data_IF_551886142697
#
_entry.id   IF_551886142697
#
_cell.length_a   1.000
_cell.length_b   1.000
_cell.length_c   1.000
_cell.angle_alpha   90.00
_cell.angle_beta   90.00
_cell.angle_gamma   90.00
#
_symmetry.space_group_name_H-M   'P 1'
#
loop_
_entity.id
_entity.type
_entity.pdbx_description
1 polymer ?
#
# COMPACT_ATOMS: atom_id res chain seq x y z
N UNK A 1 -39.67 -34.58 39.10
CA UNK A 1 -39.08 -33.39 39.26
C UNK A 1 -37.51 -33.71 38.17
N UNK A 2 -37.64 -33.03 37.31
CA UNK A 2 -36.29 -32.94 36.27
C UNK A 2 -35.89 -31.73 36.37
N UNK A 3 -34.67 -31.18 36.49
CA UNK A 3 -34.47 -30.00 36.66
C UNK A 3 -33.49 -29.91 35.16
N UNK A 4 -34.45 -28.73 34.28
CA UNK A 4 -33.82 -28.59 32.91
C UNK A 4 -32.72 -27.84 33.41
N UNK A 5 -31.32 -28.05 33.09
CA UNK A 5 -30.55 -26.93 33.07
C UNK A 5 -30.58 -26.01 31.52
N UNK A 6 -31.29 -24.61 32.08
CA UNK A 6 -30.86 -23.92 31.08
C UNK A 6 -29.18 -23.60 30.98
N UNK A 7 -28.54 -24.02 29.22
CA UNK A 7 -27.27 -23.25 29.07
C UNK A 7 -27.44 -22.28 28.14
N UNK A 8 -27.43 -21.25 29.56
CA UNK A 8 -26.64 -19.88 28.65
C UNK A 8 -25.61 -19.46 27.96
N UNK A 9 -26.62 -19.46 26.22
CA UNK A 9 -25.17 -19.55 25.34
C UNK A 9 -24.64 -18.52 25.44
N UNK A 10 -23.49 -18.23 25.21
CA UNK A 10 -22.47 -16.59 26.36
C UNK A 10 -22.15 -16.81 24.62
N UNK A 11 -22.86 -15.27 24.31
CA UNK A 11 -22.19 -15.04 22.47
C UNK A 11 -21.29 -14.55 23.26
N UNK A 12 -20.12 -14.56 22.27
CA UNK A 12 -18.96 -13.78 22.37
C UNK A 12 -19.06 -12.69 21.19
N UNK A 13 -19.09 -11.61 21.54
CA UNK A 13 -19.03 -10.19 20.83
C UNK A 13 -17.70 -10.00 20.83
N UNK A 14 -17.00 -10.23 19.75
CA UNK A 14 -15.72 -9.79 19.37
C UNK A 14 -16.07 -8.21 19.31
N UNK A 15 -15.64 -7.26 20.37
CA UNK A 15 -15.75 -5.94 19.50
C UNK A 15 -14.20 -5.95 19.12
N UNK A 16 -14.33 -5.16 18.03
CA UNK A 16 -12.97 -4.60 16.84
C UNK A 16 -13.05 -3.73 17.51
N UNK A 17 -11.69 -3.40 18.68
CA UNK A 17 -11.45 -1.50 18.91
C UNK A 17 -10.73 -1.45 17.43
N UNK A 18 -10.56 -0.01 17.01
CA UNK A 18 -10.14 0.38 15.91
C UNK A 18 -9.23 1.47 16.63
N UNK A 19 -7.54 0.75 15.79
CA UNK A 19 -6.80 2.30 16.40
C UNK A 19 -7.14 3.64 16.50
N UNK A 20 -6.52 4.17 17.61
CA UNK A 20 -7.40 5.72 17.73
C UNK A 20 -6.82 6.65 16.57
N UNK A 21 -5.52 6.18 16.42
CA UNK A 21 -5.29 6.85 14.84
C UNK A 21 -5.31 6.79 13.85
N UNK A 22 -6.75 5.15 13.48
CA UNK A 22 -6.55 4.92 12.02
C UNK A 22 -7.60 6.28 11.37
N UNK A 23 -8.21 7.08 11.32
CA UNK A 23 -8.45 8.09 10.52
C UNK A 23 -7.33 9.14 10.59
N UNK A 24 -6.53 9.39 11.30
CA UNK A 24 -4.90 10.31 10.84
C UNK A 24 -4.59 9.48 9.70
N UNK A 25 -4.60 8.20 9.66
CA UNK A 25 -3.54 7.55 8.75
C UNK A 25 -4.13 7.21 7.27
N UNK A 26 -5.72 6.50 7.50
CA UNK A 26 -6.66 6.70 6.14
C UNK A 26 -7.13 7.66 5.49
N UNK A 27 -6.93 9.10 6.08
CA UNK A 27 -7.21 10.13 5.09
C UNK A 27 -5.88 10.60 4.30
N UNK A 28 -4.94 10.62 4.81
CA UNK A 28 -3.60 10.57 3.65
C UNK A 28 -3.21 9.51 2.69
N UNK A 29 -3.75 8.34 3.18
CA UNK A 29 -4.26 7.12 2.11
C UNK A 29 -5.04 7.09 1.67
N UNK A 30 -6.23 7.56 1.57
CA UNK A 30 -7.22 8.06 0.80
C UNK A 30 -6.48 8.85 0.04
N UNK A 31 -6.06 10.04 0.44
CA UNK A 31 -5.24 11.33 -0.61
C UNK A 31 -4.36 10.59 -1.98
N UNK A 32 -3.86 9.81 -1.46
CA UNK A 32 -2.58 9.05 -2.30
C UNK A 32 -3.13 8.42 -3.28
N UNK A 33 -4.34 7.67 -2.85
CA UNK A 33 -5.63 6.86 -3.66
C UNK A 33 -6.08 7.38 -4.65
N UNK A 34 -6.42 8.60 -4.19
CA UNK A 34 -7.37 9.66 -5.10
C UNK A 34 -5.95 10.25 -6.43
N UNK A 35 -5.21 10.77 -5.97
CA UNK A 35 -4.52 11.38 -7.06
C UNK A 35 -3.45 10.50 -7.29
N UNK A 36 -3.53 9.14 -7.51
CA UNK A 36 -2.85 7.99 -8.06
C UNK A 36 -3.53 7.69 -9.27
N UNK A 37 -4.97 7.72 -8.56
CA UNK A 37 -6.37 7.29 -9.59
C UNK A 37 -6.35 8.06 -10.50
N UNK A 38 -6.42 9.65 -10.40
CA UNK A 38 -6.02 10.73 -11.37
C UNK A 38 -5.07 10.91 -12.56
N UNK A 39 -3.85 10.14 -11.64
CA UNK A 39 -3.05 9.76 -13.08
C UNK A 39 -3.28 8.53 -13.70
N UNK A 40 -3.57 7.78 -13.55
CA UNK A 40 -3.91 6.22 -13.97
C UNK A 40 -4.49 6.48 -15.24
N UNK A 41 -3.99 6.26 -16.34
CA UNK A 41 -5.09 6.18 -17.58
C UNK A 41 -4.70 4.65 -18.50
N UNK A 42 -5.25 3.88 -17.90
CA UNK A 42 -5.14 2.68 -18.89
C UNK A 42 -5.94 2.47 -19.90
N UNK A 43 -6.73 3.27 -20.38
CA UNK A 43 -7.55 3.86 -21.70
C UNK A 43 -7.02 4.17 -22.87
N UNK A 44 -5.48 4.96 -22.07
CA UNK A 44 -4.84 5.86 -23.12
C UNK A 44 -4.47 4.60 -24.67
N UNK A 45 -4.36 5.47 -25.61
CA UNK A 45 -4.02 4.69 -26.87
C UNK A 45 -2.19 4.04 -26.81
N UNK A 46 -1.49 5.19 -26.47
CA UNK A 46 -0.33 4.98 -25.69
C UNK A 46 -0.46 3.85 -24.89
N UNK A 47 -0.34 3.31 -23.62
CA UNK A 47 -0.67 2.43 -22.73
C UNK A 47 -0.72 1.18 -23.47
N UNK A 48 -1.95 0.89 -24.49
CA UNK A 48 -2.66 -0.32 -25.45
C UNK A 48 -1.26 -0.53 -25.89
N UNK A 49 -0.66 0.54 -27.21
CA UNK A 49 0.44 -0.02 -27.53
C UNK A 49 1.45 0.02 -27.18
N UNK A 50 1.63 -0.67 -25.58
CA UNK A 50 2.86 -0.80 -25.17
C UNK A 50 2.95 -2.39 -25.01
N UNK A 51 3.96 -2.88 -25.32
CA UNK A 51 4.65 -4.33 -25.26
C UNK A 51 4.83 -4.99 -23.73
N UNK A 52 3.81 -5.76 -23.95
CA UNK A 52 3.15 -6.02 -21.88
C UNK A 52 3.71 -7.24 -21.86
N UNK A 53 4.66 -7.51 -20.88
CA UNK A 53 4.79 -9.51 -20.95
C UNK A 53 3.74 -9.84 -20.15
N UNK A 54 3.19 -11.30 -20.89
CA UNK A 54 2.24 -11.83 -20.59
C UNK A 54 1.83 -12.66 -19.34
N UNK A 55 2.59 -12.50 -18.57
CA UNK A 55 2.28 -12.56 -17.06
C UNK A 55 1.87 -11.21 -15.90
N UNK A 56 1.49 -10.69 -16.81
CA UNK A 56 0.77 -9.08 -16.35
C UNK A 56 -0.31 -9.15 -15.88
N UNK A 57 -0.97 -9.26 -15.02
CA UNK A 57 -2.42 -9.71 -13.87
C UNK A 57 -3.21 -8.94 -15.12
N UNK A 58 -4.83 -9.31 -15.52
CA UNK A 58 -5.57 -8.82 -15.70
C UNK A 58 -6.04 -6.96 -15.00
N UNK A 59 -6.39 -6.35 -15.72
CA UNK A 59 -6.22 -5.00 -15.63
C UNK A 59 -7.47 -4.55 -14.23
N UNK A 60 -8.13 -5.45 -14.58
CA UNK A 60 -9.46 -5.77 -12.71
C UNK A 60 -8.90 -6.73 -11.75
N UNK A 61 -7.63 -6.66 -11.27
CA UNK A 61 -7.04 -7.17 -10.66
C UNK A 61 -6.57 -6.32 -9.22
N UNK A 62 -6.01 -5.37 -10.35
CA UNK A 62 -5.74 -3.90 -9.79
C UNK A 62 -6.28 -3.09 -8.95
N UNK A 63 -7.48 -3.49 -8.85
CA UNK A 63 -8.60 -2.29 -7.99
C UNK A 63 -8.68 -3.40 -6.59
N UNK A 64 -9.33 -4.36 -6.50
CA UNK A 64 -8.90 -4.76 -5.21
C UNK A 64 -8.00 -5.10 -4.90
N UNK A 65 -6.64 -5.23 -5.13
CA UNK A 65 -5.29 -5.50 -4.79
C UNK A 65 -4.86 -4.29 -3.98
N UNK A 66 -4.92 -2.99 -4.93
CA UNK A 66 -4.73 -1.79 -3.86
C UNK A 66 -5.47 -0.89 -2.77
N UNK A 67 -6.93 -1.56 -3.17
CA UNK A 67 -7.80 -1.25 -1.99
C UNK A 67 -7.80 -1.82 -0.94
N UNK A 68 -6.77 -3.47 -0.49
CA UNK A 68 -6.46 -4.39 0.28
C UNK A 68 -5.28 -3.67 0.89
N UNK A 69 -4.37 -3.35 0.30
CA UNK A 69 -3.19 -2.75 0.25
C UNK A 69 -3.34 -1.11 1.04
N UNK A 70 -3.93 -0.63 0.58
CA UNK A 70 -4.04 1.00 1.42
C UNK A 70 -4.58 0.29 3.00
N UNK A 71 -5.89 -0.62 2.80
CA UNK A 71 -6.33 -0.73 4.28
C UNK A 71 -5.51 -1.09 5.16
N UNK A 72 -4.47 -2.24 4.50
CA UNK A 72 -3.04 -2.68 5.47
C UNK A 72 -2.19 -1.44 5.83
N UNK A 73 -2.10 -0.85 5.09
CA UNK A 73 -0.96 0.08 5.12
C UNK A 73 -1.83 1.34 6.29
N UNK A 74 -3.10 1.78 6.14
CA UNK A 74 -3.97 2.57 6.71
C UNK A 74 -3.72 2.24 8.50
N UNK A 75 -3.89 0.82 8.53
CA UNK A 75 -4.61 0.07 10.01
C UNK A 75 -2.34 -0.28 10.13
N UNK A 76 -2.03 -0.35 9.49
CA UNK A 76 -0.20 -0.97 10.43
C UNK A 76 0.25 0.52 11.03
N UNK A 77 -0.03 1.34 9.98
CA UNK A 77 0.75 2.67 10.52
C UNK A 77 -0.20 3.32 11.61
N UNK A 78 -1.51 3.38 11.59
CA UNK A 78 -2.17 3.41 13.11
C UNK A 78 -1.25 2.80 14.04
N UNK A 79 -1.44 1.28 13.82
CA UNK A 79 -0.87 0.43 15.28
C UNK A 79 0.22 0.71 15.65
N UNK A 80 1.25 1.06 14.32
CA UNK A 80 2.68 1.56 15.08
C UNK A 80 2.34 3.31 15.78
N UNK A 81 1.90 4.38 15.27
CA UNK A 81 1.40 5.48 16.04
C UNK A 81 1.01 5.10 17.25
N UNK A 82 0.27 4.47 17.37
CA UNK A 82 -0.52 4.16 18.62
C UNK A 82 0.27 3.69 19.57
N UNK A 83 1.22 2.84 19.62
CA UNK A 83 2.60 2.19 20.38
C UNK A 83 3.98 2.94 20.66
N UNK A 84 4.20 4.08 19.95
CA UNK A 84 5.37 4.79 20.15
C UNK A 84 4.55 6.21 20.99
N UNK A 85 5.26 5.85 22.23
CA UNK A 85 5.72 7.03 22.91
C UNK A 85 6.81 8.23 22.67
N UNK A 86 7.82 7.80 22.30
CA UNK A 86 8.82 8.90 21.76
C UNK A 86 8.50 10.00 21.17
N UNK A 87 8.26 10.98 21.15
CA UNK A 87 7.97 11.66 20.13
C UNK A 87 9.03 11.89 18.83
N UNK A 88 10.37 11.74 19.08
CA UNK A 88 11.12 11.78 17.83
C UNK A 88 10.58 10.64 16.85
N UNK A 89 10.57 9.42 17.37
CA UNK A 89 10.49 8.00 16.62
C UNK A 89 9.53 7.89 15.81
N UNK A 90 8.18 9.04 16.86
CA UNK A 90 6.81 8.68 16.14
C UNK A 90 6.77 10.02 14.69
N UNK A 91 7.59 11.03 14.97
CA UNK A 91 8.00 12.30 14.10
C UNK A 91 8.49 11.17 12.88
N UNK A 92 9.58 10.76 13.13
CA UNK A 92 10.82 9.78 12.02
C UNK A 92 9.85 8.62 11.10
N UNK A 93 8.50 8.43 12.10
CA UNK A 93 8.26 7.14 11.22
C UNK A 93 6.91 8.42 10.80
N UNK A 94 6.35 8.96 10.83
CA UNK A 94 5.07 9.87 10.05
C UNK A 94 6.46 10.83 9.00
N UNK A 95 7.35 10.69 8.84
CA UNK A 95 8.04 11.38 7.87
C UNK A 95 7.96 10.01 6.81
N UNK A 96 9.20 8.82 7.54
CA UNK A 96 8.70 7.94 6.38
C UNK A 96 7.36 7.51 5.37
N UNK A 97 6.51 7.22 6.45
CA UNK A 97 4.99 7.06 5.81
C UNK A 97 4.66 8.36 4.85
N UNK A 98 4.78 9.57 5.53
CA UNK A 98 4.35 10.75 4.68
C UNK A 98 5.30 11.14 2.80
N UNK A 99 6.75 10.18 3.03
CA UNK A 99 7.36 10.09 1.79
C UNK A 99 6.66 8.84 0.84
N UNK A 100 6.49 8.03 1.49
CA UNK A 100 6.06 6.41 1.35
C UNK A 100 4.51 6.95 -0.10
N UNK A 101 3.76 7.99 0.79
CA UNK A 101 2.57 8.03 0.00
C UNK A 101 2.28 9.20 -0.84
N UNK A 102 3.67 10.06 -1.04
CA UNK A 102 4.24 10.71 -1.78
C UNK A 102 5.00 10.35 -3.25
N UNK A 103 5.58 9.32 -2.98
CA UNK A 103 5.95 8.32 -4.29
C UNK A 103 5.01 7.61 -5.02
N UNK A 104 4.18 6.98 -3.99
CA UNK A 104 3.21 6.30 -4.32
C UNK A 104 2.21 6.93 -5.35
N UNK A 105 1.74 7.65 -5.71
CA UNK A 105 0.88 8.69 -6.57
C UNK A 105 2.18 9.04 -7.83
N UNK A 106 3.17 9.60 -7.39
CA UNK A 106 3.86 9.62 -8.12
C UNK A 106 4.38 9.15 -9.55
N UNK A 107 4.40 7.66 -8.69
CA UNK A 107 4.76 6.37 -9.95
C UNK A 107 3.71 6.37 -11.17
N UNK A 108 2.37 6.72 -11.02
CA UNK A 108 1.14 6.53 -11.52
C UNK A 108 1.25 7.83 -12.47
N UNK A 109 1.90 8.86 -12.25
CA UNK A 109 1.47 10.18 -13.13
C UNK A 109 3.18 9.92 -13.99
N UNK A 110 3.85 9.73 -13.61
CA UNK A 110 5.40 9.49 -14.24
C UNK A 110 5.65 8.31 -15.19
N UNK A 111 4.25 7.07 -15.16
CA UNK A 111 4.15 6.49 -16.09
C UNK A 111 3.40 6.79 -16.48
N UNK A 112 1.94 6.46 -16.74
CA UNK A 112 1.02 6.92 -17.39
C UNK A 112 0.81 8.62 -18.06
N UNK A 113 0.54 9.47 -17.51
CA UNK A 113 0.90 10.99 -17.45
C UNK A 113 1.81 11.27 -18.08
N UNK A 114 3.19 10.96 -17.82
CA UNK A 114 4.27 11.65 -18.42
C UNK A 114 4.56 10.37 -19.75
N UNK A 115 4.44 9.25 -19.95
CA UNK A 115 4.74 8.41 -20.90
C UNK A 115 6.30 7.73 -20.76
N UNK A 116 6.73 8.12 -19.26
CA UNK A 116 8.52 7.39 -19.22
C UNK A 116 8.45 6.58 -18.21
N UNK A 117 8.38 5.87 -18.87
CA UNK A 117 8.23 3.75 -18.39
C UNK A 117 9.72 3.69 -17.49
N UNK A 118 10.31 4.40 -18.08
CA UNK A 118 12.18 4.10 -17.39
C UNK A 118 12.28 5.20 -16.18
N UNK A 119 11.75 6.38 -16.26
CA UNK A 119 11.67 7.29 -15.19
C UNK A 119 10.82 7.07 -13.88
N UNK A 120 9.96 6.35 -14.30
CA UNK A 120 8.32 5.72 -13.10
C UNK A 120 9.73 4.35 -12.86
N UNK A 121 10.68 3.76 -13.82
CA UNK A 121 11.60 2.43 -13.11
C UNK A 121 12.22 2.94 -11.64
N UNK A 122 12.74 4.37 -11.94
CA UNK A 122 13.61 4.48 -11.11
C UNK A 122 13.24 4.96 -9.71
N UNK A 123 11.70 5.56 -10.13
CA UNK A 123 10.97 5.93 -8.95
C UNK A 123 10.29 4.59 -8.00
N UNK A 124 10.21 3.63 -8.89
CA UNK A 124 9.24 3.14 -7.99
C UNK A 124 10.09 1.94 -7.04
N UNK A 125 11.51 2.13 -7.65
CA UNK A 125 12.94 1.08 -7.04
C UNK A 125 12.81 2.39 -5.32
N UNK A 126 12.48 3.66 -5.60
CA UNK A 126 12.73 4.73 -4.33
C UNK A 126 11.44 4.11 -3.57
N UNK A 127 10.24 4.07 -4.02
CA UNK A 127 9.27 3.60 -3.51
C UNK A 127 9.37 2.11 -2.95
N UNK A 128 9.88 0.93 -3.44
CA UNK A 128 10.13 -0.13 -2.82
C UNK A 128 11.24 -0.13 -1.28
N UNK A 129 12.30 0.67 -1.91
CA UNK A 129 13.43 1.22 -0.48
C UNK A 129 12.49 1.76 0.33
N UNK A 130 11.75 2.81 0.39
CA UNK A 130 11.05 3.30 1.15
C UNK A 130 9.65 2.61 2.04
N UNK A 131 9.16 2.07 0.99
CA UNK A 131 8.49 0.44 1.97
C UNK A 131 9.07 -0.49 2.65
N UNK A 132 10.38 -0.59 2.04
CA UNK A 132 10.96 -1.93 3.33
C UNK A 132 11.25 -1.14 4.52
N UNK A 133 11.85 0.41 3.96
CA UNK A 133 12.10 1.69 5.49
C UNK A 133 11.04 1.39 6.41
N UNK A 134 9.64 1.88 5.61
CA UNK A 134 8.78 2.03 6.49
C UNK A 134 8.20 0.38 7.33
N UNK A 135 8.51 -0.50 6.61
CA UNK A 135 8.23 -1.88 7.04
C UNK A 135 8.73 -2.49 8.37
N UNK A 136 10.73 -2.09 8.04
CA UNK A 136 11.66 -2.27 9.28
C UNK A 136 11.06 -1.18 10.65
N UNK A 137 11.19 0.29 10.15
CA UNK A 137 9.89 0.88 11.45
C UNK A 137 9.14 0.33 12.32
N UNK A 138 8.23 -0.21 11.64
CA UNK A 138 6.92 -0.77 12.20
C UNK A 138 7.67 -2.07 12.72
N UNK A 139 8.05 -2.80 12.07
CA UNK A 139 8.93 -3.81 13.15
C UNK A 139 9.17 -3.92 14.48
N UNK A 140 9.97 -2.43 14.78
CA UNK A 140 10.48 -2.19 15.82
C UNK A 140 9.56 -1.76 17.09
N UNK A 141 8.18 -1.22 16.72
CA UNK A 141 7.33 -0.71 17.09
C UNK A 141 6.03 -1.90 17.56
N UNK A 142 6.05 -2.48 16.16
CA UNK A 142 5.12 -3.41 16.09
C UNK A 142 5.20 -4.30 15.33
N UNK A 143 5.53 -5.33 15.69
CA UNK A 143 6.18 -6.71 14.46
C UNK A 143 4.53 -7.26 14.20
N UNK A 144 3.08 -7.02 14.35
CA UNK A 144 2.22 -7.29 13.87
C UNK A 144 2.11 -6.44 12.78
N UNK A 145 2.17 -4.97 12.89
CA UNK A 145 2.18 -4.22 12.28
C UNK A 145 3.43 -4.16 10.93
N UNK A 146 4.19 -4.77 11.15
CA UNK A 146 5.32 -4.84 10.00
C UNK A 146 4.93 -6.17 9.30
N UNK A 147 4.24 -7.37 9.84
CA UNK A 147 3.49 -8.36 9.39
C UNK A 147 2.46 -7.84 8.34
N UNK A 148 1.81 -6.78 8.74
CA UNK A 148 0.76 -6.22 8.09
C UNK A 148 1.35 -5.53 6.64
N UNK A 149 2.39 -4.76 6.38
CA UNK A 149 3.25 -4.31 5.52
C UNK A 149 3.86 -5.15 4.19
N UNK A 150 4.00 -6.41 5.22
CA UNK A 150 4.73 -7.46 4.10
C UNK A 150 3.90 -7.39 2.65
N UNK A 151 2.62 -7.89 2.47
CA UNK A 151 1.95 -7.93 1.28
C UNK A 151 2.13 -6.72 0.47
N UNK A 152 2.66 -4.93 1.11
CA UNK A 152 2.59 -4.34 0.32
C UNK A 152 3.85 -3.96 -0.14
N UNK A 153 5.21 -4.62 0.64
CA UNK A 153 6.22 -5.05 -0.64
C UNK A 153 6.11 -5.47 -1.17
N UNK A 154 5.78 -6.65 -1.22
CA UNK A 154 5.66 -7.62 -1.81
C UNK A 154 4.95 -7.03 -3.34
N UNK A 155 4.19 -6.68 -3.22
CA UNK A 155 3.27 -6.08 -4.41
C UNK A 155 3.99 -4.85 -5.50
N UNK A 156 4.68 -4.21 -4.46
CA UNK A 156 5.86 -2.49 -4.84
C UNK A 156 6.67 -3.37 -6.12
N UNK A 157 7.53 -4.50 -5.01
CA UNK A 157 8.64 -5.46 -5.75
C UNK A 157 8.17 -6.14 -6.84
N UNK A 158 7.05 -6.61 -7.07
CA UNK A 158 5.96 -7.20 -8.30
C UNK A 158 5.97 -6.17 -9.35
N UNK A 159 5.49 -4.85 -8.82
CA UNK A 159 5.11 -3.93 -9.91
C UNK A 159 6.62 -3.35 -9.99
N UNK A 160 8.06 -3.42 -9.74
CA UNK A 160 8.82 -2.95 -9.92
C UNK A 160 9.42 -3.71 -10.82
N UNK A 161 8.67 -5.13 -10.85
CA UNK A 161 9.72 -6.14 -11.84
C UNK A 161 8.90 -6.40 -13.51
N UNK A 162 7.44 -5.85 -13.15
CA UNK A 162 6.57 -5.36 -14.30
C UNK A 162 6.77 -4.59 -15.14
N UNK A 163 7.07 -2.81 -14.41
CA UNK A 163 7.93 -1.80 -14.77
C UNK A 163 8.87 -2.12 -15.26
N UNK A 164 9.84 -2.50 -14.94
CA UNK A 164 11.34 -3.25 -15.60
C UNK A 164 10.70 -4.02 -17.02
N UNK A 165 10.31 -4.90 -17.01
CA UNK A 165 9.68 -5.92 -18.27
C UNK A 165 9.11 -4.45 -19.20
N UNK A 166 8.45 -3.90 -18.93
CA UNK A 166 7.25 -2.96 -19.85
C UNK A 166 9.02 -1.81 -20.54
N UNK A 167 9.26 -1.26 -19.34
CA UNK A 167 10.56 -0.41 -20.11
C UNK A 167 11.57 -1.24 -21.11
N UNK A 168 12.10 -2.33 -20.46
CA UNK A 168 12.87 -3.25 -21.78
C UNK A 168 11.89 -3.42 -23.02
N UNK A 169 10.90 -4.05 -23.21
CA UNK A 169 9.82 -4.41 -24.23
C UNK A 169 9.63 -3.03 -24.70
N UNK A 170 9.50 -1.38 -24.33
CA UNK A 170 9.62 -0.70 -24.89
C UNK A 170 10.61 0.47 -24.70
N UNK A 171 11.82 0.08 -25.92
CA UNK A 171 12.80 1.03 -25.69
C UNK A 171 13.22 2.53 -25.92
N UNK A 172 11.85 2.92 -26.91
CA UNK A 172 11.77 4.25 -27.04
C UNK A 172 10.76 5.33 -26.61
N UNK A 173 10.84 4.49 -25.57
CA UNK A 173 9.59 5.38 -24.84
C UNK A 173 10.08 6.14 -23.01
#
# INVERSE_FOLDING_TARGET
MRHMSTAATERITVRIELPPHLARTAAPVLAAAVIGSLGTDVRSGWYRSLQRPAWQPPGAAFGPAWTTLYGLLSLASARVLDRMDDPRERRAFAAAFGTNLVLNPAWNWLFFKARRPRWALAEIVLLEASTVDLTRRAGRADPTAATMLVPYAGWVAFATALNAAIARRNPGH
#
